data_IF_887945661695
#
_entry.id   IF_887945661695
#
_cell.length_a   1.000
_cell.length_b   1.000
_cell.length_c   1.000
_cell.angle_alpha   90.00
_cell.angle_beta   90.00
_cell.angle_gamma   90.00
#
_symmetry.space_group_name_H-M   'P 1'
#
loop_
_entity.id
_entity.type
_entity.pdbx_description
1 polymer ?
#
# COMPACT_ATOMS: atom_id res chain seq x y z
N UNK A 1 8.41 1.97 -0.06
CA UNK A 1 7.30 2.03 -0.41
C UNK A 1 6.48 3.63 0.43
N UNK A 2 5.29 4.31 -0.59
CA UNK A 2 4.91 5.34 -0.49
C UNK A 2 3.63 4.36 -0.39
N UNK A 3 2.96 5.29 1.04
CA UNK A 3 1.52 5.01 1.34
C UNK A 3 1.09 6.80 1.69
N UNK A 4 -0.03 6.73 0.87
CA UNK A 4 -1.14 7.92 0.61
C UNK A 4 -2.16 7.49 1.66
N UNK A 5 -2.64 8.34 2.72
CA UNK A 5 -3.74 8.22 3.41
C UNK A 5 -4.59 8.94 2.73
N UNK A 6 -5.88 8.76 2.85
CA UNK A 6 -6.85 9.23 2.33
C UNK A 6 -7.47 10.89 2.69
N UNK A 7 -7.27 10.93 4.20
CA UNK A 7 -7.09 12.12 5.18
C UNK A 7 -6.55 13.21 4.97
N UNK A 8 -4.98 12.85 4.12
CA UNK A 8 -3.74 13.62 4.41
C UNK A 8 -3.71 14.31 2.31
N UNK A 9 -3.49 15.86 2.21
CA UNK A 9 -3.66 16.57 1.22
C UNK A 9 -1.60 15.80 0.83
N UNK A 10 -2.29 15.78 -0.25
CA UNK A 10 -0.67 15.09 -0.87
C UNK A 10 -0.90 15.85 -2.32
N UNK A 11 0.18 16.35 -2.81
CA UNK A 11 0.57 16.59 -4.10
C UNK A 11 1.33 15.57 -4.44
N UNK A 12 2.29 15.79 -5.85
CA UNK A 12 3.47 15.03 -6.78
C UNK A 12 3.45 16.23 -7.81
N UNK A 13 5.07 15.82 -7.98
CA UNK A 13 6.07 16.81 -8.70
C UNK A 13 7.26 15.89 -9.09
N UNK A 14 7.90 15.75 -10.27
CA UNK A 14 9.16 15.68 -10.09
C UNK A 14 10.14 16.10 -9.60
N UNK A 15 11.55 15.63 -8.30
CA UNK A 15 12.31 16.30 -8.40
C UNK A 15 13.16 17.06 -9.16
N UNK A 16 13.59 16.11 -10.35
CA UNK A 16 14.44 16.71 -11.79
C UNK A 16 13.77 16.60 -12.79
N UNK A 17 14.29 17.09 -13.41
CA UNK A 17 14.37 16.87 -14.95
C UNK A 17 14.16 16.15 -15.58
N UNK A 18 14.93 14.96 -15.16
CA UNK A 18 14.65 13.15 -15.49
C UNK A 18 13.60 12.55 -14.86
N UNK A 19 12.95 13.10 -14.19
CA UNK A 19 11.43 12.54 -14.04
C UNK A 19 11.25 11.12 -13.11
N UNK A 20 10.19 10.74 -12.91
CA UNK A 20 10.30 9.27 -12.53
C UNK A 20 9.00 8.72 -12.96
N UNK A 21 8.94 7.04 -12.73
CA UNK A 21 7.75 5.97 -13.05
C UNK A 21 7.56 5.61 -11.89
N UNK A 22 6.23 5.56 -11.44
CA UNK A 22 5.62 4.74 -10.19
C UNK A 22 4.46 4.25 -10.63
N UNK A 23 4.18 2.64 -9.54
CA UNK A 23 3.00 2.01 -10.08
C UNK A 23 2.49 2.07 -8.58
N UNK A 24 1.27 2.24 -8.86
CA UNK A 24 0.42 2.02 -7.48
C UNK A 24 -0.90 1.65 -7.60
N UNK A 25 -1.20 1.23 -6.14
CA UNK A 25 -3.16 0.83 -6.25
C UNK A 25 -3.77 1.49 -5.39
N UNK A 26 -5.11 1.53 -5.39
CA UNK A 26 -6.02 2.37 -4.58
C UNK A 26 -6.76 0.95 -3.61
N UNK A 27 -6.88 1.15 -2.14
CA UNK A 27 -7.56 0.28 -1.72
C UNK A 27 -8.27 1.02 -0.48
N UNK A 28 -9.78 0.79 -0.36
CA UNK A 28 -10.63 1.38 0.10
C UNK A 28 -9.97 0.89 1.96
N UNK A 29 -9.91 1.81 3.14
CA UNK A 29 -9.82 1.73 4.29
C UNK A 29 -10.71 0.36 5.04
N UNK A 30 -12.04 0.03 4.60
CA UNK A 30 -12.71 -1.23 5.14
C UNK A 30 -11.72 -2.20 4.81
N UNK A 31 -11.38 -2.34 3.44
CA UNK A 31 -10.33 -3.79 2.95
C UNK A 31 -9.51 -4.09 3.66
N UNK A 32 -8.56 -2.77 4.43
CA UNK A 32 -7.57 -3.03 5.75
C UNK A 32 -8.25 -3.78 6.83
N UNK A 33 -9.33 -3.05 7.18
CA UNK A 33 -10.29 -3.03 8.34
C UNK A 33 -10.93 -4.13 8.54
N UNK A 34 -11.71 -5.11 7.54
CA UNK A 34 -11.21 -6.25 7.52
C UNK A 34 -10.46 -7.61 8.47
N UNK A 35 -9.39 -7.57 7.52
CA UNK A 35 -8.56 -8.23 8.14
C UNK A 35 -7.66 -7.84 9.82
N UNK A 36 -7.73 -6.39 9.81
CA UNK A 36 -7.19 -6.13 11.18
C UNK A 36 -8.44 -6.09 12.05
N UNK A 37 -9.63 -5.89 11.91
CA UNK A 37 -10.53 -6.74 12.95
C UNK A 37 -10.93 -5.91 14.18
N UNK A 38 -11.03 -4.85 14.11
CA UNK A 38 -11.47 -3.50 14.81
C UNK A 38 -10.63 -2.98 15.07
N UNK A 39 -9.10 -3.32 15.26
CA UNK A 39 -7.83 -2.21 15.21
C UNK A 39 -7.80 -0.94 14.43
N UNK A 40 -7.16 0.11 15.04
CA UNK A 40 -7.17 1.56 14.58
C UNK A 40 -6.60 1.25 13.25
N UNK A 41 -6.82 1.68 12.07
CA UNK A 41 -5.90 1.69 10.84
C UNK A 41 -4.13 2.22 11.26
N UNK A 42 -3.66 1.59 10.36
CA UNK A 42 -2.34 2.02 10.89
C UNK A 42 -2.00 3.57 10.06
N UNK A 43 -1.03 4.21 10.68
CA UNK A 43 -0.77 5.69 9.77
C UNK A 43 0.53 5.72 9.94
N UNK A 44 0.77 6.25 8.85
CA UNK A 44 2.92 5.94 8.06
C UNK A 44 3.04 7.29 8.01
N UNK A 45 3.59 7.35 9.05
CA UNK A 45 4.23 9.34 9.58
C UNK A 45 5.00 9.70 7.82
N UNK A 46 4.75 11.20 7.62
CA UNK A 46 5.36 11.74 6.49
C UNK A 46 5.58 10.69 4.59
N UNK A 47 4.28 9.92 4.49
CA UNK A 47 4.27 9.14 3.27
C UNK A 47 4.79 7.87 3.01
N UNK A 48 6.49 8.15 3.25
CA UNK A 48 7.30 7.15 2.70
C UNK A 48 7.90 6.47 3.98
N UNK A 49 7.57 5.01 3.54
CA UNK A 49 7.82 4.01 4.70
C UNK A 49 9.24 2.90 4.30
N UNK A 50 10.59 2.68 4.94
CA UNK A 50 11.75 1.87 4.37
C UNK A 50 11.60 0.61 4.76
N UNK A 51 10.32 0.27 5.75
CA UNK A 51 9.57 -0.74 5.78
C UNK A 51 9.86 -2.12 4.73
N UNK A 52 10.49 -3.18 5.07
CA UNK A 52 10.96 -4.07 3.74
C UNK A 52 9.70 -4.99 4.14
N UNK A 53 9.02 -5.18 4.96
CA UNK A 53 8.01 -6.45 4.67
C UNK A 53 6.51 -5.76 3.63
N UNK A 54 6.30 -4.12 3.80
CA UNK A 54 5.54 -3.17 3.29
C UNK A 54 6.26 -3.61 1.60
N UNK A 55 7.12 -2.87 1.50
CA UNK A 55 7.96 -3.33 -0.02
C UNK A 55 7.72 -4.58 -0.31
N UNK A 56 7.83 -5.85 0.36
CA UNK A 56 7.42 -7.05 -0.41
C UNK A 56 6.33 -7.00 -0.68
N UNK A 57 5.09 -7.07 0.04
CA UNK A 57 3.82 -6.85 -0.19
C UNK A 57 3.06 -6.33 -1.09
N UNK A 58 3.91 -5.15 -1.00
CA UNK A 58 3.37 -3.88 -2.29
C UNK A 58 3.71 -4.52 -3.89
N UNK A 59 5.25 -5.29 -3.83
CA UNK A 59 6.36 -5.68 -4.73
C UNK A 59 5.32 -6.88 -5.78
N UNK A 60 4.77 -7.73 -4.22
CA UNK A 60 3.65 -9.17 -5.12
C UNK A 60 2.54 -8.90 -6.06
N UNK A 61 1.58 -7.35 -5.43
CA UNK A 61 0.80 -7.04 -5.68
C UNK A 61 1.06 -6.07 -7.13
N UNK A 62 2.04 -5.66 -7.20
CA UNK A 62 2.07 -4.59 -8.40
C UNK A 62 2.88 -5.58 -9.18
N UNK A 63 2.94 -7.03 -9.27
CA UNK A 63 4.02 -7.31 -10.44
C UNK A 63 3.84 -7.54 -11.61
N UNK A 64 2.68 -7.93 -11.30
CA UNK A 64 1.77 -8.37 -12.91
C UNK A 64 0.28 -7.25 -13.35
N UNK A 65 0.34 -6.19 -13.91
CA UNK A 65 -0.61 -5.49 -13.97
C UNK A 65 -1.81 -5.85 -14.90
N UNK A 66 -1.30 -7.25 -15.61
CA UNK A 66 -2.46 -7.45 -16.71
C UNK A 66 -3.00 -8.72 -16.53
N UNK A 67 -2.69 -9.14 -15.11
CA UNK A 67 -3.06 -10.76 -14.74
C UNK A 67 -4.38 -9.89 -13.69
N UNK A 68 -5.19 -10.00 -13.87
CA UNK A 68 -6.75 -10.06 -13.03
C UNK A 68 -6.31 -11.25 -11.73
N UNK A 69 -6.46 -10.68 -10.38
CA UNK A 69 -6.58 -11.26 -8.96
C UNK A 69 -7.73 -12.16 -9.33
N UNK A 70 -7.35 -13.43 -8.64
CA UNK A 70 -8.55 -14.17 -8.56
C UNK A 70 -8.87 -13.80 -6.86
N UNK A 71 -10.36 -13.98 -6.15
CA UNK A 71 -10.55 -13.64 -5.18
C UNK A 71 -9.63 -14.39 -3.72
N UNK A 72 -8.75 -15.00 -3.92
CA UNK A 72 -7.96 -15.95 -3.07
C UNK A 72 -6.91 -14.58 -3.00
N UNK A 73 -6.30 -14.79 -4.25
CA UNK A 73 -4.69 -13.88 -4.33
C UNK A 73 -5.58 -12.49 -4.00
N UNK A 74 -6.53 -11.92 -4.01
CA UNK A 74 -6.46 -10.78 -3.29
C UNK A 74 -6.71 -10.78 -2.02
N UNK A 75 -7.34 -11.72 -1.33
CA UNK A 75 -7.41 -11.66 0.06
C UNK A 75 -6.01 -11.78 0.90
N UNK A 76 -5.31 -12.75 -0.12
CA UNK A 76 -3.94 -13.12 0.20
C UNK A 76 -3.06 -11.52 0.74
N UNK A 77 -3.18 -11.14 -0.48
CA UNK A 77 -2.71 -9.75 -0.67
C UNK A 77 -3.27 -8.65 0.54
N UNK A 78 -4.39 -8.96 0.42
CA UNK A 78 -4.62 -7.72 1.54
C UNK A 78 -4.47 -8.29 3.08
N UNK A 79 -4.59 -9.20 3.51
CA UNK A 79 -3.41 -9.62 4.61
C UNK A 79 -1.88 -9.54 4.92
N UNK A 80 -1.28 -9.86 3.90
CA UNK A 80 0.00 -9.32 3.56
C UNK A 80 0.22 -7.60 3.61
N UNK A 81 -0.54 -6.87 3.14
CA UNK A 81 -0.48 -5.58 2.95
C UNK A 81 -1.11 -4.85 4.60
N UNK A 82 -2.30 -5.58 5.03
CA UNK A 82 -2.27 -5.19 6.54
C UNK A 82 -1.61 -5.31 7.30
N UNK A 83 -1.05 -6.45 7.26
CA UNK A 83 0.29 -6.73 8.85
C UNK A 83 1.41 -6.06 8.30
N UNK A 84 1.57 -5.89 7.33
CA UNK A 84 2.83 -5.13 7.06
C UNK A 84 3.13 -3.33 7.18
N UNK A 85 1.58 -2.81 6.71
CA UNK A 85 1.17 -1.51 7.12
C UNK A 85 1.52 -1.95 8.70
N UNK A 86 0.27 -2.25 9.41
CA UNK A 86 0.42 -2.44 10.93
C UNK A 86 1.92 -2.52 11.65
N UNK A 87 2.81 -3.54 10.95
CA UNK A 87 4.18 -3.16 11.57
C UNK A 87 4.89 -2.03 11.28
N UNK A 88 4.55 -1.54 10.17
CA UNK A 88 5.13 -0.44 9.86
C UNK A 88 4.96 1.55 10.10
N UNK A 89 3.84 0.98 11.18
CA UNK A 89 3.20 2.26 11.05
C UNK A 89 4.19 2.51 12.80
#
# INVERSE_FOLDING_TARGET
TLVLHPDEAHDGRAGTEDGFRYRMFYLEPAMIQQVLGGTPLPFIKGAASNHPGLFRATQALLADLDAALDPLELDDALYDIAVALQAAA
#
